data_IF_082236530555
#
_entry.id   IF_082236530555
#
_cell.length_a   1.000
_cell.length_b   1.000
_cell.length_c   1.000
_cell.angle_alpha   90.00
_cell.angle_beta   90.00
_cell.angle_gamma   90.00
#
_symmetry.space_group_name_H-M   'P 1'
#
loop_
_entity.id
_entity.type
_entity.pdbx_description
1 polymer ?
#
# COMPACT_ATOMS: atom_id res chain seq x y z
N UNK A 1 -4.63 -18.17 16.53
CA UNK A 1 -3.38 -17.21 17.07
C UNK A 1 -3.43 -16.17 17.32
N UNK A 2 -3.74 -15.68 18.33
CA UNK A 2 -4.19 -14.16 18.00
C UNK A 2 -3.21 -13.05 16.93
N UNK A 3 -1.75 -13.26 17.20
CA UNK A 3 -0.92 -12.48 16.62
C UNK A 3 -1.29 -12.46 15.00
N UNK A 4 -1.32 -13.99 14.49
CA UNK A 4 -1.74 -14.14 13.21
C UNK A 4 -3.16 -13.62 12.56
N UNK A 5 -4.27 -13.48 13.47
CA UNK A 5 -5.22 -13.08 13.49
C UNK A 5 -4.94 -11.31 12.92
N UNK A 6 -4.39 -10.58 13.67
CA UNK A 6 -4.05 -9.08 13.34
C UNK A 6 -3.90 -8.62 12.36
N UNK A 7 -2.48 -9.77 11.70
CA UNK A 7 -1.82 -9.54 10.68
C UNK A 7 -2.86 -9.94 9.54
N UNK A 8 -3.72 -10.87 9.58
CA UNK A 8 -4.95 -11.18 8.46
C UNK A 8 -5.52 -9.87 8.03
N UNK A 9 -6.19 -9.02 9.53
CA UNK A 9 -7.11 -8.02 9.33
C UNK A 9 -5.82 -6.97 8.89
N UNK A 10 -5.23 -6.64 8.89
CA UNK A 10 -3.86 -5.68 8.58
C UNK A 10 -3.37 -5.83 7.40
N UNK A 11 -3.39 -6.65 6.38
CA UNK A 11 -2.95 -6.99 5.34
C UNK A 11 -4.81 -7.24 4.57
N UNK A 12 -5.80 -7.51 4.80
CA UNK A 12 -7.00 -7.72 4.58
C UNK A 12 -6.88 -6.04 3.06
N UNK A 13 -7.34 -6.36 1.73
CA UNK A 13 -7.35 -5.61 1.17
C UNK A 13 -8.23 -4.36 1.19
N UNK A 14 -9.57 -4.86 2.13
CA UNK A 14 -10.29 -3.78 2.11
C UNK A 14 -9.81 -2.83 3.14
N UNK A 15 -9.32 -3.30 4.24
CA UNK A 15 -8.73 -2.51 5.59
C UNK A 15 -7.29 -1.39 4.79
N UNK A 16 -6.58 -2.00 3.84
CA UNK A 16 -5.48 -1.71 3.39
C UNK A 16 -5.80 -0.34 2.61
N UNK A 17 -6.91 -0.32 1.55
CA UNK A 17 -7.03 0.62 0.98
C UNK A 17 -7.38 1.94 1.91
N UNK A 18 -8.25 1.55 3.01
CA UNK A 18 -8.62 2.94 3.61
C UNK A 18 -6.84 3.56 4.51
N UNK A 19 -6.06 2.83 4.30
CA UNK A 19 -4.79 3.58 4.23
C UNK A 19 -3.97 4.65 3.47
N UNK A 20 -4.83 4.15 2.19
CA UNK A 20 -3.87 5.45 0.82
C UNK A 20 -5.28 5.88 0.40
N UNK A 21 -5.19 7.10 -0.29
CA UNK A 21 -5.53 8.34 -0.72
C UNK A 21 -7.08 7.63 -1.42
N UNK A 22 -7.65 8.39 -1.82
CA UNK A 22 -9.45 8.10 -2.46
C UNK A 22 -9.02 8.01 -3.81
N UNK A 23 -7.99 8.54 -4.47
CA UNK A 23 -7.75 8.20 -5.93
C UNK A 23 -7.40 6.41 -5.93
N UNK A 24 -6.42 5.81 -5.05
CA UNK A 24 -6.02 4.86 -4.63
C UNK A 24 -7.43 3.65 -4.79
N UNK A 25 -8.37 4.16 -3.72
CA UNK A 25 -9.05 3.67 -3.67
C UNK A 25 -10.44 3.16 -4.67
N UNK A 26 -10.42 4.23 -5.19
CA UNK A 26 -11.32 3.93 -6.39
C UNK A 26 -10.64 3.25 -7.58
N UNK A 27 -9.54 3.27 -8.06
CA UNK A 27 -8.84 2.45 -8.64
C UNK A 27 -8.82 0.84 -8.60
N UNK A 28 -9.22 0.87 -7.40
CA UNK A 28 -9.10 -1.08 -6.64
C UNK A 28 -10.27 -0.90 -6.60
N UNK A 29 -11.50 0.09 -6.00
CA UNK A 29 -13.09 -0.38 -6.40
C UNK A 29 -13.06 -0.59 -8.11
N UNK A 30 -13.01 0.16 -8.93
CA UNK A 30 -12.90 -0.25 -10.13
C UNK A 30 -13.10 -1.66 -10.87
N UNK A 31 -11.67 -2.62 -10.26
CA UNK A 31 -11.57 -3.41 -10.40
C UNK A 31 -12.44 -4.58 -9.42
N UNK A 32 -12.91 -4.30 -8.84
CA UNK A 32 -13.98 -5.08 -7.38
C UNK A 32 -14.83 -5.02 -8.20
N UNK A 33 -15.48 -4.07 -9.11
CA UNK A 33 -17.19 -4.07 -9.47
C UNK A 33 -18.23 -4.32 -8.84
N UNK A 34 -19.19 -4.86 -9.28
CA UNK A 34 -20.32 -5.22 -8.62
C UNK A 34 -19.65 -6.61 -7.44
N UNK A 35 -18.44 -7.02 -7.14
CA UNK A 35 -18.28 -7.78 -6.29
C UNK A 35 -18.62 -7.48 -5.13
N UNK A 36 -18.84 -8.70 -4.18
CA UNK A 36 -19.23 -8.13 -2.48
C UNK A 36 -17.68 -7.53 -1.85
N UNK A 37 -16.53 -8.14 -1.86
CA UNK A 37 -15.54 -8.33 -1.69
C UNK A 37 -14.28 -7.95 -2.66
N UNK A 38 -13.10 -6.93 -1.90
CA UNK A 38 -11.72 -6.73 -2.37
C UNK A 38 -11.05 -8.25 -2.98
N UNK A 39 -10.65 -8.13 -3.99
CA UNK A 39 -9.55 -9.66 -4.46
C UNK A 39 -7.83 -8.90 -3.91
N UNK A 40 -7.75 -9.74 -4.04
CA UNK A 40 -5.56 -9.38 -4.46
C UNK A 40 -5.76 -8.91 -5.42
N UNK A 41 -6.08 -9.79 -6.39
CA UNK A 41 -5.67 -9.29 -7.69
C UNK A 41 -6.73 -8.04 -7.84
N UNK A 42 -7.96 -7.46 -7.36
CA UNK A 42 -8.11 -6.16 -7.32
C UNK A 42 -7.12 -5.06 -7.10
N UNK A 43 -6.96 -5.21 -5.94
CA UNK A 43 -5.67 -4.40 -5.08
C UNK A 43 -4.01 -4.50 -6.08
N UNK A 44 -3.63 -5.37 -6.34
CA UNK A 44 -2.77 -5.37 -7.56
C UNK A 44 -2.81 -4.61 -8.81
N UNK A 45 -4.35 -4.68 -9.42
CA UNK A 45 -4.45 -4.42 -10.65
C UNK A 45 -4.63 -2.72 -10.47
N UNK A 46 -5.39 -2.43 -9.48
CA UNK A 46 -5.59 -1.03 -8.66
C UNK A 46 -4.18 -0.02 -8.41
N UNK A 47 -3.27 -1.27 -7.92
CA UNK A 47 -2.03 -0.31 -7.88
C UNK A 47 -1.10 0.03 -8.76
N UNK A 48 -1.41 -0.88 -10.12
CA UNK A 48 -0.85 -0.77 -11.40
C UNK A 48 -0.79 0.79 -11.56
N UNK A 49 -2.38 0.32 -11.58
CA UNK A 49 -3.30 1.86 -12.52
C UNK A 49 -2.99 3.39 -11.58
N UNK A 50 -2.39 3.19 -10.40
CA UNK A 50 -1.41 4.50 -9.90
C UNK A 50 0.02 4.61 -10.59
N UNK A 51 0.14 4.20 -10.78
CA UNK A 51 2.03 4.21 -10.91
C UNK A 51 1.98 5.14 -11.99
N UNK A 52 1.25 5.91 -12.64
CA UNK A 52 1.49 6.97 -13.14
C UNK A 52 1.20 8.43 -12.43
N UNK A 53 0.36 8.34 -11.50
CA UNK A 53 -0.39 9.08 -10.45
C UNK A 53 1.13 9.09 -9.43
N UNK A 54 1.82 8.25 -9.29
CA UNK A 54 2.91 8.51 -7.97
C UNK A 54 3.59 8.89 -8.65
N UNK A 55 4.16 8.26 -9.64
CA UNK A 55 5.28 9.24 -10.43
C UNK A 55 6.15 8.02 -10.45
N UNK A 56 5.65 6.77 -10.57
CA UNK A 56 6.81 5.48 -10.24
C UNK A 56 6.83 4.84 -11.61
N UNK A 57 7.92 5.33 -12.51
CA UNK A 57 8.58 4.78 -13.65
C UNK A 57 7.93 3.05 -13.70
N UNK A 58 8.01 2.34 -15.06
CA UNK A 58 7.42 1.06 -15.16
C UNK A 58 9.16 0.05 -15.00
N UNK A 59 10.01 0.72 -15.23
CA UNK A 59 11.61 -0.04 -14.91
C UNK A 59 11.68 -0.17 -13.23
N UNK A 60 11.08 0.55 -12.33
CA UNK A 60 11.07 0.28 -11.03
C UNK A 60 10.03 -0.33 -10.81
N UNK A 61 9.31 -0.01 -11.17
CA UNK A 61 7.82 -1.24 -10.49
C UNK A 61 8.25 -2.81 -11.32
N UNK A 62 8.96 -3.01 -12.41
CA UNK A 62 8.82 -4.07 -13.24
C UNK A 62 10.03 -5.19 -12.32
N UNK A 63 11.41 -4.34 -12.03
CA UNK A 63 12.46 -4.24 -11.16
C UNK A 63 11.77 -5.23 -9.25
N UNK A 64 10.61 -4.36 -8.93
CA UNK A 64 10.10 -4.53 -7.57
C UNK A 64 9.18 -6.04 -7.88
N UNK A 65 8.68 -5.91 -8.83
CA UNK A 65 7.48 -7.29 -9.26
C UNK A 65 8.87 -8.32 -9.53
N UNK A 66 9.63 -8.42 -10.46
CA UNK A 66 10.91 -9.60 -10.28
C UNK A 66 11.52 -10.08 -9.29
N UNK A 67 11.87 -8.94 -7.80
CA UNK A 67 12.43 -9.59 -6.97
C UNK A 67 11.13 -9.71 -5.28
N UNK A 68 10.08 -9.03 -5.61
CA UNK A 68 9.21 -9.29 -4.50
C UNK A 68 8.00 -9.77 -4.91
N UNK A 69 7.58 -9.73 -5.75
CA UNK A 69 5.80 -10.78 -6.42
C UNK A 69 5.21 -9.09 -6.62
N UNK A 70 4.13 -9.43 -6.97
CA UNK A 70 2.93 -8.26 -7.50
C UNK A 70 2.35 -7.94 -6.28
N UNK A 71 1.91 -8.70 -5.32
CA UNK A 71 1.28 -8.54 -4.23
C UNK A 71 2.30 -7.15 -3.56
N UNK A 72 3.39 -7.86 -2.89
CA UNK A 72 4.36 -7.42 -2.30
C UNK A 72 4.25 -5.71 -2.59
N UNK A 73 4.78 -5.46 -4.12
CA UNK A 73 5.08 -4.65 -4.87
C UNK A 73 3.59 -3.83 -4.25
N UNK A 74 2.52 -4.41 -4.78
CA UNK A 74 1.18 -3.47 -4.58
C UNK A 74 1.06 -3.06 -3.28
N UNK A 75 1.61 -3.54 -2.37
CA UNK A 75 1.43 -2.52 -0.64
C UNK A 75 2.61 -2.39 -0.65
N UNK A 76 3.75 -1.87 -1.43
CA UNK A 76 4.65 -0.96 -1.04
C UNK A 76 4.11 0.25 -1.65
N UNK A 77 3.58 0.13 -3.04
CA UNK A 77 2.55 1.40 -4.03
C UNK A 77 1.89 2.27 -2.55
N UNK A 78 1.01 1.36 -1.95
CA UNK A 78 -0.11 1.93 -1.44
C UNK A 78 0.68 2.39 0.17
N UNK A 79 1.99 1.83 0.47
CA UNK A 79 2.64 2.75 1.81
C UNK A 79 3.23 4.02 1.25
N UNK A 80 3.57 3.76 -0.18
CA UNK A 80 4.45 5.11 -0.84
C UNK A 80 2.95 6.68 -0.71
N UNK A 81 1.31 5.83 -1.59
CA UNK A 81 0.67 6.66 -1.38
C UNK A 81 0.40 7.35 0.02
N UNK A 82 0.47 6.66 0.59
CA UNK A 82 -0.06 6.63 2.02
C UNK A 82 1.19 8.27 2.48
N UNK A 83 2.21 7.75 2.02
CA UNK A 83 3.10 8.68 2.57
C UNK A 83 3.04 10.04 1.94
N UNK A 84 2.98 9.80 0.39
CA UNK A 84 2.55 11.15 -0.31
C UNK A 84 1.68 11.93 0.53
N UNK A 85 0.41 11.18 1.24
CA UNK A 85 -0.40 12.22 2.30
C UNK A 85 0.07 13.34 3.06
N UNK A 86 0.74 12.87 3.40
CA UNK A 86 1.57 13.33 4.94
C UNK A 86 2.05 14.95 4.28
N UNK A 87 1.19 15.82 4.86
CA UNK A 87 2.08 16.87 4.67
C UNK A 87 3.25 17.86 5.00
N UNK A 88 3.70 17.03 6.29
CA UNK A 88 4.75 17.67 6.91
C UNK A 88 6.37 17.30 5.92
N UNK A 89 6.72 16.32 5.42
CA UNK A 89 7.50 15.53 4.79
C UNK A 89 6.91 14.37 4.03
N UNK A 90 6.19 14.59 2.25
CA UNK A 90 6.04 13.86 2.03
C UNK A 90 7.50 13.10 1.00
N UNK A 91 7.03 12.35 0.26
CA UNK A 91 8.06 11.37 -0.21
C UNK A 91 8.44 12.38 -1.50
N UNK A 92 9.42 13.16 -1.95
CA UNK A 92 9.75 13.27 -2.95
C UNK A 92 10.16 12.52 -4.32
N UNK A 93 10.48 11.38 -4.10
CA UNK A 93 11.07 10.56 -5.04
C UNK A 93 10.42 9.48 -4.93
N UNK A 94 9.36 8.83 -5.24
CA UNK A 94 8.54 7.57 -5.12
C UNK A 94 8.78 6.74 -5.21
N UNK A 95 9.33 6.84 -7.02
CA UNK A 95 10.28 6.00 -7.62
C UNK A 95 11.56 5.40 -7.20
N UNK A 96 12.29 6.23 -6.45
CA UNK A 96 13.47 6.04 -5.64
C UNK A 96 13.26 5.16 -4.61
N UNK A 97 12.06 5.67 -3.62
CA UNK A 97 11.53 5.04 -2.53
C UNK A 97 11.24 3.41 -2.98
N UNK A 98 10.45 3.34 -3.95
CA UNK A 98 10.07 2.11 -4.64
C UNK A 98 11.20 1.25 -4.36
N UNK A 99 12.25 1.89 -5.11
CA UNK A 99 13.68 1.13 -5.67
C UNK A 99 14.40 0.60 -4.23
N UNK A 100 14.04 1.65 -3.20
CA UNK A 100 14.99 1.25 -1.79
C UNK A 100 14.18 0.02 -0.96
N UNK A 101 13.14 0.29 -1.34
CA UNK A 101 12.45 -1.08 -0.81
C UNK A 101 12.52 -2.27 -1.62
N UNK A 102 12.72 -2.05 -2.76
CA UNK A 102 13.13 -3.42 -3.27
C UNK A 102 15.05 -3.81 -2.81
N UNK A 103 15.51 -3.52 -2.28
CA UNK A 103 16.41 -3.14 -1.85
C UNK A 103 16.58 -3.96 -0.66
N UNK A 104 15.67 -3.39 0.14
CA UNK A 104 15.60 -3.66 1.43
C UNK A 104 15.28 -5.35 1.56
N UNK A 105 14.26 -5.43 1.02
CA UNK A 105 13.65 -7.00 0.67
C UNK A 105 15.08 -7.80 0.60
N UNK A 106 15.33 -7.52 -0.73
CA UNK A 106 17.01 -8.20 -0.95
C UNK A 106 17.57 -8.68 0.15
N UNK A 107 17.75 -7.57 0.87
CA UNK A 107 18.94 -7.76 2.37
C UNK A 107 18.09 -8.05 3.37
N UNK A 108 16.73 -8.74 3.27
CA UNK A 108 15.82 -9.32 4.35
C UNK A 108 15.86 -8.35 5.20
N UNK A 109 15.26 -6.71 4.73
CA UNK A 109 15.07 -5.49 5.94
C UNK A 109 13.92 -4.91 5.68
N UNK A 110 13.26 -5.30 4.94
CA UNK A 110 12.07 -5.07 4.56
C UNK A 110 10.93 -5.28 5.50
N UNK A 111 10.50 -4.64 6.55
CA UNK A 111 9.31 -4.85 7.56
C UNK A 111 8.30 -4.09 6.73
N UNK A 112 7.10 -5.09 5.65
CA UNK A 112 5.82 -4.42 5.41
C UNK A 112 4.70 -3.80 6.59
N UNK A 113 4.79 -4.92 7.22
CA UNK A 113 3.92 -5.53 8.18
C UNK A 113 3.76 -4.11 9.53
N UNK A 114 5.43 -3.71 9.95
CA UNK A 114 4.97 -2.92 10.44
C UNK A 114 4.73 -1.49 10.23
N UNK A 115 4.86 -1.58 8.94
CA UNK A 115 4.49 0.06 8.16
C UNK A 115 3.02 0.20 8.24
N UNK A 116 2.39 -1.59 8.02
CA UNK A 116 1.22 -1.51 8.09
C UNK A 116 0.87 -0.89 8.75
N UNK A 117 1.02 -1.77 10.33
CA UNK A 117 0.82 -1.12 11.71
C UNK A 117 0.72 -0.15 11.52
N UNK A 118 1.76 0.74 11.45
CA UNK A 118 1.69 2.22 11.60
C UNK A 118 0.76 2.81 11.16
N UNK A 119 0.53 2.75 10.04
CA UNK A 119 -0.83 3.33 9.32
C UNK A 119 -1.71 3.00 9.94
N UNK A 120 -2.42 1.59 10.30
CA UNK A 120 -2.94 1.19 10.78
C UNK A 120 -3.19 2.11 11.94
N UNK A 121 -2.76 2.14 13.08
CA UNK A 121 -2.87 2.99 14.44
C UNK A 121 -3.35 4.25 14.18
N UNK A 122 -2.31 5.08 13.25
CA UNK A 122 -2.41 6.46 12.94
C UNK A 122 -4.12 6.51 12.38
N UNK A 123 -4.76 5.69 11.45
CA UNK A 123 -5.45 5.52 11.22
C UNK A 123 -6.76 5.55 11.99
N UNK A 124 -6.68 4.63 13.10
CA UNK A 124 -7.46 4.24 13.87
C UNK A 124 -7.80 5.59 15.02
N UNK A 125 -6.61 6.22 15.45
CA UNK A 125 -6.53 7.54 15.80
C UNK A 125 -7.31 8.43 15.25
N UNK A 126 -6.91 8.89 14.40
CA UNK A 126 -7.64 9.28 13.56
C UNK A 126 -9.55 9.58 13.43
N UNK A 127 -9.89 8.31 13.43
CA UNK A 127 -11.24 7.68 13.39
C UNK A 127 -12.00 8.35 14.79
N UNK A 128 -11.04 7.69 16.01
CA UNK A 128 -11.00 7.97 17.39
C UNK A 128 -11.50 9.52 17.69
N UNK A 129 -10.60 10.51 17.29
CA UNK A 129 -10.89 11.80 17.21
C UNK A 129 -11.44 12.69 16.61
N UNK A 130 -12.11 11.87 15.18
CA UNK A 130 -13.33 12.48 14.69
C UNK A 130 -14.48 12.11 14.97
N UNK A 131 -14.41 11.26 16.29
CA UNK A 131 -16.16 11.13 16.54
C UNK A 131 -16.01 11.92 17.70
N UNK A 132 -15.16 12.39 18.18
CA UNK A 132 -15.07 13.50 19.39
C UNK A 132 -15.49 14.78 19.32
#
# INVERSE_FOLDING_TARGET
MERNKDLTEIVDPERMISFGSSDFEQTVRFYQGSKAQITEQDFVLGSIDQLHRLGVHSSAYNDAVDTMGDLTTAICLLIIDANLMRHANPVRNPGGMLRAMTRQHKAGRLNLIGSLIGLDQKLKRKEWVGEA
#
